data_IF_429820900920
#
_entry.id   IF_429820900920
#
_cell.length_a   1.000
_cell.length_b   1.000
_cell.length_c   1.000
_cell.angle_alpha   90.00
_cell.angle_beta   90.00
_cell.angle_gamma   90.00
#
_symmetry.space_group_name_H-M   'P 1'
#
loop_
_entity.id
_entity.type
_entity.pdbx_description
1 polymer ?
#
# COMPACT_ATOMS: atom_id res chain seq x y z
N UNK A 1 -15.97 -16.43 -15.87
CA UNK A 1 -15.16 -15.77 -15.50
C UNK A 1 -14.24 -15.13 -15.81
N UNK A 2 -14.04 -14.28 -14.73
CA UNK A 2 -13.51 -13.04 -14.98
C UNK A 2 -11.99 -12.81 -14.59
N UNK A 3 -11.38 -12.75 -15.35
CA UNK A 3 -9.89 -12.35 -15.81
C UNK A 3 -9.67 -10.93 -15.51
N UNK A 4 -10.63 -9.88 -15.22
CA UNK A 4 -10.33 -8.58 -15.38
C UNK A 4 -9.16 -8.37 -13.86
N UNK A 5 -8.34 -7.34 -13.96
CA UNK A 5 -7.32 -6.97 -12.99
C UNK A 5 -8.23 -6.11 -11.75
N UNK A 6 -7.96 -6.62 -10.57
CA UNK A 6 -9.14 -5.45 -9.86
C UNK A 6 -7.37 -4.71 -9.09
N UNK A 7 -7.57 -3.37 -9.09
CA UNK A 7 -6.63 -2.91 -8.73
C UNK A 7 -6.92 -1.63 -7.12
N UNK A 8 -6.08 -2.18 -6.43
CA UNK A 8 -6.59 -1.80 -4.85
C UNK A 8 -5.28 -0.97 -4.71
N UNK A 9 -5.68 0.63 -4.46
CA UNK A 9 -4.98 1.90 -4.21
C UNK A 9 -5.36 2.19 -2.44
N UNK A 10 -3.96 1.80 -1.76
CA UNK A 10 -3.86 2.06 -0.64
C UNK A 10 -2.78 3.35 -0.31
N UNK A 11 -3.22 4.32 -0.19
CA UNK A 11 -2.71 5.56 0.23
C UNK A 11 -1.98 5.18 1.91
N UNK A 12 -0.97 5.49 2.23
CA UNK A 12 -0.27 5.16 3.80
C UNK A 12 0.49 6.28 4.02
N UNK A 13 0.35 7.32 5.01
CA UNK A 13 0.92 8.14 5.61
C UNK A 13 1.23 7.72 7.45
N UNK A 14 2.07 7.45 7.73
CA UNK A 14 2.24 7.59 9.42
C UNK A 14 1.24 6.39 9.87
N UNK A 15 0.85 5.30 9.50
CA UNK A 15 -0.49 4.44 10.21
C UNK A 15 0.27 2.91 10.48
N UNK A 16 1.52 3.35 11.28
CA UNK A 16 2.48 2.08 11.52
C UNK A 16 1.34 1.35 11.86
N UNK A 17 0.40 1.71 12.99
CA UNK A 17 -0.37 1.24 13.90
C UNK A 17 -1.63 0.05 13.75
N UNK A 18 -1.61 0.91 12.33
CA UNK A 18 -2.89 0.07 11.89
C UNK A 18 -2.40 -0.89 10.60
N UNK A 19 -1.57 -0.01 9.63
CA UNK A 19 -1.22 -0.99 8.41
C UNK A 19 -1.23 -1.99 8.48
N UNK A 20 -0.81 -3.21 9.55
CA UNK A 20 -0.68 -4.37 8.94
C UNK A 20 -1.75 -5.32 9.33
N UNK A 21 -3.09 -4.26 10.30
CA UNK A 21 -4.19 -5.04 10.08
C UNK A 21 -5.14 -4.83 8.49
N UNK A 22 -4.52 -3.52 8.30
CA UNK A 22 -5.61 -3.22 6.95
C UNK A 22 -4.64 -4.07 5.84
N UNK A 23 -3.48 -4.60 5.69
CA UNK A 23 -2.55 -4.90 4.69
C UNK A 23 -3.36 -6.22 4.69
N UNK A 24 -3.05 -6.61 5.87
CA UNK A 24 -3.64 -8.79 6.05
C UNK A 24 -4.84 -8.52 5.54
N UNK A 25 -5.76 -7.75 6.01
CA UNK A 25 -7.32 -8.12 5.28
C UNK A 25 -7.26 -7.76 3.64
N UNK A 26 -6.42 -7.34 3.18
CA UNK A 26 -6.24 -7.18 1.90
C UNK A 26 -5.88 -8.55 1.12
N UNK A 27 -4.42 -9.23 1.88
CA UNK A 27 -3.71 -9.66 1.43
C UNK A 27 -4.62 -11.27 2.16
N UNK A 28 -5.70 -11.28 2.50
CA UNK A 28 -6.42 -12.65 2.66
C UNK A 28 -7.50 -12.78 1.65
N UNK A 29 -7.01 -11.84 0.80
CA UNK A 29 -8.76 -12.09 0.00
C UNK A 29 -8.28 -12.93 -1.11
N UNK A 30 -8.80 -13.88 -1.55
CA UNK A 30 -8.72 -15.18 -2.24
C UNK A 30 -8.65 -15.02 -3.78
N UNK A 31 -9.06 -13.37 -4.24
CA UNK A 31 -8.85 -13.15 -5.66
C UNK A 31 -7.19 -13.06 -6.39
N UNK A 32 -7.25 -14.18 -7.17
CA UNK A 32 -5.86 -13.91 -8.12
C UNK A 32 -5.61 -12.84 -8.60
N UNK A 33 -6.48 -11.96 -8.93
CA UNK A 33 -5.95 -11.04 -9.79
C UNK A 33 -6.31 -9.84 -9.54
N UNK A 34 -5.82 -9.65 -8.11
CA UNK A 34 -5.57 -8.70 -7.84
C UNK A 34 -4.30 -7.81 -7.20
N UNK A 35 -4.46 -6.86 -8.03
CA UNK A 35 -3.10 -5.36 -7.64
C UNK A 35 -3.00 -4.56 -6.86
N UNK A 36 -2.50 -4.58 -5.66
CA UNK A 36 -2.38 -4.21 -4.49
C UNK A 36 -1.11 -2.71 -4.90
N UNK A 37 -1.37 -1.15 -5.04
CA UNK A 37 -0.70 -0.58 -4.68
C UNK A 37 -0.75 0.38 -3.78
N UNK A 38 0.52 0.09 -2.80
CA UNK A 38 0.71 1.25 -1.73
C UNK A 38 1.17 2.26 -2.45
N UNK A 39 0.67 3.24 -1.62
CA UNK A 39 1.56 4.50 -1.76
C UNK A 39 2.14 5.21 -1.09
N UNK A 40 3.16 5.22 -0.42
CA UNK A 40 3.79 5.54 0.96
C UNK A 40 4.05 6.66 0.82
N UNK A 41 3.13 7.88 1.28
CA UNK A 41 3.84 9.92 1.13
C UNK A 41 4.60 9.94 2.21
N UNK A 42 5.91 9.81 1.97
CA UNK A 42 7.04 9.86 3.07
C UNK A 42 6.47 9.69 4.42
N UNK A 43 6.08 8.44 4.87
CA UNK A 43 6.53 8.15 5.69
C UNK A 43 7.18 8.13 7.10
N UNK A 44 7.06 8.69 8.09
CA UNK A 44 8.70 9.00 9.01
C UNK A 44 8.29 7.78 10.11
N UNK A 45 7.53 6.94 10.04
CA UNK A 45 7.02 5.91 10.71
C UNK A 45 7.99 5.00 10.33
N UNK A 46 7.60 3.63 11.03
CA UNK A 46 7.30 1.93 10.48
C UNK A 46 6.77 1.89 9.06
N UNK A 47 5.48 2.47 8.85
CA UNK A 47 4.87 2.34 7.78
C UNK A 47 5.62 2.01 6.57
N UNK A 48 6.60 2.67 5.86
CA UNK A 48 7.69 2.27 4.69
C UNK A 48 8.07 1.02 4.89
N UNK A 49 8.29 0.54 6.03
CA UNK A 49 9.19 -0.80 6.47
C UNK A 49 8.33 -1.61 6.48
N UNK A 50 7.09 -1.42 6.82
CA UNK A 50 5.80 -2.26 6.84
C UNK A 50 5.70 -3.07 5.38
N UNK A 51 5.76 -1.72 4.43
CA UNK A 51 5.08 -2.15 3.58
C UNK A 51 5.63 -2.88 2.47
N UNK A 52 7.22 -2.50 2.60
CA UNK A 52 7.76 -3.27 1.88
C UNK A 52 8.18 -5.15 2.55
N UNK A 53 7.95 -5.31 3.56
CA UNK A 53 8.12 -6.24 4.31
C UNK A 53 6.56 -7.01 3.43
N UNK A 54 5.74 -6.82 3.20
CA UNK A 54 4.63 -6.84 2.79
C UNK A 54 4.52 -6.99 1.58
N UNK A 55 5.26 -6.39 0.63
CA UNK A 55 5.60 -6.99 -0.81
C UNK A 55 6.54 -7.82 -0.87
N UNK A 56 7.65 -8.06 0.25
CA UNK A 56 8.23 -9.41 -0.23
C UNK A 56 6.96 -10.54 -0.34
N UNK A 57 6.22 -10.53 0.60
CA UNK A 57 5.55 -11.84 0.83
C UNK A 57 4.47 -12.21 -0.12
N UNK A 58 4.48 -11.03 -0.64
CA UNK A 58 2.94 -11.04 -1.51
C UNK A 58 3.67 -10.49 -3.10
N UNK A 59 3.00 -10.81 -4.11
CA UNK A 59 3.66 -10.54 -5.58
C UNK A 59 2.63 -9.80 -5.85
N UNK A 60 1.72 -9.66 -5.64
CA UNK A 60 0.80 -8.68 -5.86
C UNK A 60 0.66 -7.36 -5.50
N UNK A 61 1.33 -7.57 -4.46
CA UNK A 61 2.08 -5.97 -3.92
C UNK A 61 2.84 -4.65 -4.88
N UNK A 62 3.10 -3.86 -4.57
CA UNK A 62 3.74 -3.05 -5.10
C UNK A 62 3.47 -1.79 -4.33
N UNK A 63 4.55 -1.30 -3.72
CA UNK A 63 4.84 0.21 -3.50
C UNK A 63 5.71 0.85 -3.92
N UNK A 64 4.62 2.40 -3.98
CA UNK A 64 5.20 3.65 -4.39
C UNK A 64 5.62 4.18 -3.31
N UNK A 65 6.93 4.78 -3.14
CA UNK A 65 7.23 5.29 -1.68
C UNK A 65 7.89 6.91 -2.69
N UNK A 66 6.93 8.46 -2.09
CA UNK A 66 6.96 9.50 -2.39
C UNK A 66 7.37 10.07 -1.91
N UNK A 67 7.85 11.35 -1.93
CA UNK A 67 8.35 12.29 -0.79
C UNK A 67 6.92 13.00 -0.27
N UNK A 68 6.90 13.34 1.22
CA UNK A 68 5.41 13.71 0.90
C UNK A 68 5.67 15.29 0.93
N UNK A 69 4.68 16.03 0.18
CA UNK A 69 4.40 17.07 -0.42
C UNK A 69 3.68 17.91 0.67
N UNK A 70 3.28 17.13 1.36
CA UNK A 70 2.15 18.07 2.29
C UNK A 70 0.91 18.65 1.55
N UNK A 71 -0.03 19.48 1.96
CA UNK A 71 -1.05 19.81 1.23
C UNK A 71 -0.37 20.88 0.46
N UNK A 72 0.41 21.45 0.99
CA UNK A 72 1.33 22.59 -0.37
C UNK A 72 1.70 22.32 -1.24
N UNK A 73 2.79 20.81 -1.06
CA UNK A 73 3.21 20.38 -2.35
C UNK A 73 2.06 19.52 -3.29
N UNK A 74 1.40 19.18 -2.29
CA UNK A 74 0.40 18.44 -3.30
C UNK A 74 -0.87 19.46 -4.11
N UNK A 75 -0.76 20.74 -3.56
CA UNK A 75 -1.96 21.46 -4.42
C UNK A 75 -1.08 22.14 -5.54
N UNK A 76 -0.07 21.92 -5.50
CA UNK A 76 1.17 22.81 -6.12
C UNK A 76 0.97 22.56 -8.05
#
# INVERSE_FOLDING_TARGET
MYNDLISVIVPVYNVEEFLPYSLDSIVNQSYENLEIIIINDGSTDMSGKICNEYAKRDKRIKVINQENKGLSGARN
#
